data_IF_361310491405
#
_entry.id   IF_361310491405
#
_cell.length_a   1.000
_cell.length_b   1.000
_cell.length_c   1.000
_cell.angle_alpha   90.00
_cell.angle_beta   90.00
_cell.angle_gamma   90.00
#
_symmetry.space_group_name_H-M   'P 1'
#
loop_
_entity.id
_entity.type
_entity.pdbx_description
1 polymer ?
#
# COMPACT_ATOMS: atom_id res chain seq x y z
N UNK A 1 -11.65 13.48 -3.73
CA UNK A 1 -10.72 13.33 -2.60
C UNK A 1 -9.58 12.63 -3.37
N UNK A 2 -8.42 13.48 -3.40
CA UNK A 2 -7.42 12.08 -4.49
C UNK A 2 -6.28 11.75 -3.58
N UNK A 3 -6.29 10.52 -3.48
CA UNK A 3 -5.79 9.30 -2.83
C UNK A 3 -4.44 8.90 -3.53
N UNK A 4 -2.97 8.64 -2.89
CA UNK A 4 -1.77 7.68 -3.06
C UNK A 4 -2.26 6.38 -2.77
N UNK A 5 -2.34 5.51 -3.83
CA UNK A 5 -2.87 4.13 -4.29
C UNK A 5 -1.78 2.89 -3.65
N UNK A 6 -1.51 2.20 -3.04
CA UNK A 6 -1.02 0.92 -2.37
C UNK A 6 -1.83 -0.06 -3.53
N UNK A 7 -1.29 -0.91 -4.20
CA UNK A 7 -1.99 -1.41 -5.14
C UNK A 7 -1.47 -3.09 -5.08
N UNK A 8 -2.10 -4.14 -5.58
CA UNK A 8 -1.75 -5.29 -5.28
C UNK A 8 -1.20 -6.13 -4.05
N UNK A 9 -1.83 -5.30 -3.22
CA UNK A 9 -2.04 -6.00 -1.61
C UNK A 9 -2.71 -6.94 -1.80
N UNK A 10 -1.92 -8.21 -0.84
CA UNK A 10 -2.61 -9.20 -0.61
C UNK A 10 -3.97 -9.55 0.04
N UNK A 11 -5.13 -10.30 -0.34
CA UNK A 11 -6.40 -9.96 0.27
C UNK A 11 -6.30 -10.24 1.94
N UNK A 12 -4.98 -11.10 2.44
CA UNK A 12 -5.00 -11.48 3.95
C UNK A 12 -4.82 -9.66 4.50
N UNK A 13 -3.83 -9.02 3.66
CA UNK A 13 -3.72 -7.69 3.89
C UNK A 13 -4.92 -6.92 4.35
N UNK A 14 -5.84 -7.09 3.70
CA UNK A 14 -6.81 -6.49 3.14
C UNK A 14 -7.54 -6.78 4.26
N UNK A 15 -7.60 -8.20 4.75
CA UNK A 15 -8.41 -8.71 5.68
C UNK A 15 -8.55 -8.06 7.00
N UNK A 16 -7.01 -8.28 7.58
CA UNK A 16 -6.46 -7.95 8.47
C UNK A 16 -6.73 -6.30 8.55
N UNK A 17 -6.34 -5.00 8.13
CA UNK A 17 -7.10 -4.26 7.84
C UNK A 17 -8.45 -3.76 8.37
N UNK A 18 -9.09 -4.56 8.34
CA UNK A 18 -10.55 -4.21 7.90
C UNK A 18 -11.11 -4.65 10.03
N UNK A 19 -9.97 -6.28 10.48
CA UNK A 19 -10.22 -6.24 11.05
C UNK A 19 -9.61 -5.31 12.70
N UNK A 20 -8.63 -4.66 12.28
CA UNK A 20 -7.81 -4.06 13.52
C UNK A 20 -7.70 -2.92 13.68
N UNK A 21 -7.40 -2.11 14.43
CA UNK A 21 -7.32 -0.82 14.92
C UNK A 21 -5.82 -0.36 14.61
N UNK A 22 -5.13 -0.77 14.18
CA UNK A 22 -3.85 -0.42 13.39
C UNK A 22 -3.55 -1.97 13.41
N UNK A 23 -2.40 -1.90 11.69
CA UNK A 23 -1.82 -2.90 11.30
C UNK A 23 -0.54 -2.46 10.56
N UNK A 24 0.78 -3.04 11.13
CA UNK A 24 1.90 -2.63 10.15
C UNK A 24 1.88 -4.01 9.33
N UNK A 25 2.00 -3.51 8.02
CA UNK A 25 2.65 -3.72 7.07
C UNK A 25 4.13 -3.76 6.39
N UNK A 26 4.61 -4.60 5.39
CA UNK A 26 5.98 -4.07 4.93
C UNK A 26 5.51 -4.22 3.35
N UNK A 27 6.10 -3.22 3.08
CA UNK A 27 5.89 -2.89 1.45
C UNK A 27 7.31 -2.60 0.14
N UNK A 28 7.52 -3.43 -0.43
CA UNK A 28 8.55 -4.21 -1.26
C UNK A 28 8.51 -3.71 -2.60
N UNK A 29 7.22 -3.68 -3.19
CA UNK A 29 7.29 -3.54 -4.78
C UNK A 29 7.60 -1.88 -4.57
N UNK A 30 8.16 -1.30 -5.97
CA UNK A 30 8.80 -0.11 -6.47
C UNK A 30 7.28 1.14 -6.30
N UNK A 31 6.48 0.67 -7.07
CA UNK A 31 5.58 1.69 -6.94
C UNK A 31 4.98 1.95 -5.55
N UNK A 32 4.41 1.02 -4.86
CA UNK A 32 4.38 0.72 -3.28
C UNK A 32 5.41 1.53 -2.63
N UNK A 33 6.15 1.39 -2.49
CA UNK A 33 7.50 1.68 -1.57
C UNK A 33 7.53 2.90 -1.25
N UNK A 34 7.49 3.69 -2.87
CA UNK A 34 7.56 5.45 -3.17
C UNK A 34 5.83 6.16 -2.57
N UNK A 35 5.36 5.59 -3.11
CA UNK A 35 3.62 5.75 -2.22
C UNK A 35 3.87 6.01 -0.93
N UNK A 36 4.38 5.01 -0.35
CA UNK A 36 4.09 4.46 1.33
C UNK A 36 5.32 5.79 2.09
N UNK A 37 6.49 6.10 1.24
CA UNK A 37 7.66 6.74 1.24
C UNK A 37 7.39 8.41 1.05
N UNK A 38 6.74 8.36 0.22
CA UNK A 38 6.29 9.93 0.20
C UNK A 38 5.25 10.48 1.17
N UNK A 39 4.31 9.69 1.59
CA UNK A 39 3.17 9.55 2.70
C UNK A 39 3.33 10.31 3.69
N UNK A 40 3.06 11.19 4.40
CA UNK A 40 3.63 11.83 5.62
C UNK A 40 2.94 11.28 6.25
N UNK A 41 3.18 11.09 8.07
CA UNK A 41 2.53 10.61 9.08
C UNK A 41 1.09 11.78 9.40
N UNK A 42 -0.02 11.33 9.40
CA UNK A 42 -1.51 11.70 9.25
C UNK A 42 -2.08 12.13 8.18
N UNK A 43 -1.62 11.70 6.99
CA UNK A 43 -2.11 11.72 5.36
C UNK A 43 -2.81 10.14 5.56
N UNK A 44 -4.01 10.43 4.44
CA UNK A 44 -4.47 9.04 3.86
C UNK A 44 -3.94 8.37 3.02
N UNK A 45 -4.38 7.26 2.52
CA UNK A 45 -4.05 6.58 1.35
C UNK A 45 -4.93 5.16 0.81
N UNK A 46 -5.05 5.22 0.08
CA UNK A 46 -5.73 4.25 -0.27
C UNK A 46 -5.74 2.70 -0.69
N UNK A 47 -5.65 1.55 -0.49
CA UNK A 47 -5.12 0.29 -0.31
C UNK A 47 -5.77 -0.45 -0.74
N UNK A 48 -5.53 -1.08 -1.87
CA UNK A 48 -6.37 -2.57 -2.75
C UNK A 48 -5.69 -3.37 -3.02
N UNK A 49 -6.01 -4.53 -2.79
CA UNK A 49 -5.62 -5.96 -3.64
C UNK A 49 -5.74 -5.39 -5.05
N UNK A 50 -6.26 -4.90 -5.82
CA UNK A 50 -5.97 -5.09 -7.55
C UNK A 50 -5.03 -4.47 -7.76
N UNK A 51 -4.63 -5.09 -8.94
CA UNK A 51 -2.90 -4.33 -9.04
C UNK A 51 -3.33 -2.68 -10.26
N UNK A 52 -2.54 -2.27 -10.01
CA UNK A 52 -2.68 -0.96 -10.65
C UNK A 52 -3.36 -1.08 -12.09
N UNK A 53 -3.13 -2.03 -12.65
CA UNK A 53 -3.38 -2.03 -14.05
C UNK A 53 -5.27 -2.84 -14.22
N UNK A 54 -5.98 -3.05 -12.91
CA UNK A 54 -6.78 -3.41 -13.03
C UNK A 54 -7.83 -2.09 -12.20
N UNK A 55 -7.10 -1.04 -11.51
CA UNK A 55 -7.91 -0.63 -10.69
C UNK A 55 -8.45 0.53 -12.01
N UNK A 56 -9.60 0.95 -11.73
CA UNK A 56 -10.26 1.88 -12.73
C UNK A 56 -11.77 1.99 -11.50
N UNK A 57 -12.76 3.47 -12.04
CA UNK A 57 -13.78 3.45 -11.43
C UNK A 57 -14.64 2.38 -11.04
N UNK A 58 -15.01 2.15 -9.78
CA UNK A 58 -15.97 1.41 -9.44
C UNK A 58 -15.00 0.37 -8.41
N UNK A 59 -13.60 0.29 -8.64
CA UNK A 59 -12.56 -0.42 -7.59
C UNK A 59 -12.92 0.26 -6.27
N UNK A 60 -12.67 -1.03 -5.08
CA UNK A 60 -12.85 -0.47 -3.91
C UNK A 60 -11.77 -1.05 -3.14
N UNK A 61 -11.81 -0.08 -2.18
CA UNK A 61 -10.12 -0.33 -1.11
C UNK A 61 -10.53 0.48 0.24
N UNK A 62 -9.69 0.28 0.88
CA UNK A 62 -9.45 1.04 2.18
C UNK A 62 -8.75 2.34 2.71
N UNK A 63 -9.51 3.10 3.15
CA UNK A 63 -8.53 4.14 3.40
C UNK A 63 -8.31 4.24 4.74
N UNK A 64 -7.22 4.21 4.90
CA UNK A 64 -6.30 4.19 5.92
C UNK A 64 -5.31 5.46 6.28
N UNK A 65 -5.14 5.95 7.68
CA UNK A 65 -4.16 6.98 7.95
C UNK A 65 -2.94 6.48 8.42
N UNK A 66 -1.94 6.93 7.90
CA UNK A 66 -0.30 6.85 8.14
C UNK A 66 0.08 7.29 9.48
N UNK A 67 0.34 6.06 10.14
CA UNK A 67 0.85 6.54 11.70
C UNK A 67 2.06 6.28 11.91
N UNK A 68 2.82 5.72 10.98
CA UNK A 68 4.35 5.97 10.97
C UNK A 68 4.88 5.04 9.86
N UNK A 69 6.01 4.93 9.05
CA UNK A 69 6.58 4.84 8.69
C UNK A 69 8.37 4.28 8.85
N UNK A 70 8.76 3.67 8.26
CA UNK A 70 10.57 2.97 8.80
C UNK A 70 11.13 2.35 7.38
N UNK A 71 12.12 3.05 6.83
CA UNK A 71 13.05 1.99 5.48
C UNK A 71 13.74 1.08 6.51
N UNK A 72 14.01 -0.02 6.13
CA UNK A 72 14.81 -1.05 6.37
C UNK A 72 15.09 -1.51 5.58
N UNK A 73 16.83 -1.88 5.98
CA UNK A 73 17.38 -2.37 4.92
C UNK A 73 18.06 -3.56 5.39
N UNK A 74 17.89 -4.65 4.72
CA UNK A 74 18.37 -6.14 5.21
C UNK A 74 20.05 -6.95 4.13
N UNK A 75 21.05 -6.76 4.74
CA UNK A 75 21.95 -7.43 4.13
C UNK A 75 21.90 -8.75 4.14
N UNK A 76 22.20 -9.74 3.11
CA UNK A 76 22.36 -11.01 3.12
C UNK A 76 23.37 -11.29 2.23
N UNK A 77 24.39 -12.11 3.09
CA UNK A 77 25.35 -12.83 2.54
C UNK A 77 25.13 -14.35 1.92
N UNK A 78 25.19 -15.09 0.89
CA UNK A 78 25.28 -15.93 0.58
C UNK A 78 26.75 -16.68 0.30
N UNK A 79 27.56 -17.47 0.62
CA UNK A 79 28.78 -18.12 0.19
C UNK A 79 28.65 -19.53 0.17
N UNK A 80 29.72 -20.31 -0.86
CA UNK A 80 29.68 -21.68 -1.13
C UNK A 80 31.04 -21.70 -1.15
N UNK A 81 31.73 -22.78 -1.59
CA UNK A 81 32.93 -23.32 -1.72
C UNK A 81 33.81 -22.24 -2.99
N UNK A 82 32.95 -22.22 -4.09
CA UNK A 82 33.54 -21.11 -5.43
C UNK A 82 33.38 -19.69 -5.27
N UNK A 83 32.19 -19.37 -4.84
CA UNK A 83 32.06 -18.15 -4.49
C UNK A 83 31.20 -17.13 -3.17
N UNK A 84 31.06 -15.54 -3.75
CA UNK A 84 30.39 -15.05 -2.12
C UNK A 84 29.41 -14.16 -3.30
N UNK A 85 28.22 -14.54 -2.34
CA UNK A 85 27.12 -13.59 -3.29
C UNK A 85 26.84 -12.42 -2.23
N UNK A 86 26.71 -10.79 -2.45
CA UNK A 86 25.91 -10.24 -1.34
C UNK A 86 24.93 -9.71 -1.45
N UNK A 87 23.64 -9.53 -1.06
CA UNK A 87 22.42 -9.10 -1.50
C UNK A 87 21.84 -8.33 -0.81
N UNK A 88 21.71 -6.75 -0.87
CA UNK A 88 20.62 -5.86 0.06
C UNK A 88 19.33 -6.08 -0.35
N UNK A 89 18.26 -5.68 0.06
CA UNK A 89 17.03 -5.60 0.31
C UNK A 89 16.48 -4.42 1.14
N UNK A 90 15.67 -3.21 0.14
CA UNK A 90 15.24 -2.58 1.05
C UNK A 90 13.68 -2.97 1.12
N UNK A 91 13.49 -2.39 2.12
CA UNK A 91 11.73 -2.59 2.17
C UNK A 91 11.57 -1.10 3.11
N UNK A 92 9.60 -1.11 3.27
CA UNK A 92 8.96 0.27 3.92
C UNK A 92 8.21 -0.57 4.95
N UNK A 93 8.68 -0.44 6.30
CA UNK A 93 7.53 -1.03 7.24
C UNK A 93 6.75 0.29 7.67
N UNK A 94 5.45 0.03 7.36
CA UNK A 94 4.47 1.34 7.32
C UNK A 94 3.22 0.87 8.04
N UNK A 95 3.18 1.63 9.51
CA UNK A 95 1.65 1.35 10.12
C UNK A 95 1.02 1.93 10.13
N UNK A 96 -0.73 1.63 10.10
CA UNK A 96 -1.64 1.81 9.16
C UNK A 96 -3.00 2.01 10.28
N UNK A 97 -3.81 2.75 10.35
CA UNK A 97 -4.95 3.05 10.96
C UNK A 97 -6.42 2.86 9.83
N UNK A 98 -7.12 2.06 9.49
CA UNK A 98 -8.16 2.17 8.65
C UNK A 98 -9.14 2.76 9.82
N UNK A 99 -9.50 3.41 8.16
CA UNK A 99 -10.20 4.95 8.72
C UNK A 99 -12.10 4.71 8.10
N UNK A 100 -12.09 3.85 6.83
CA UNK A 100 -13.86 3.60 5.83
C UNK A 100 -13.05 2.71 4.72
N UNK A 101 -14.05 2.15 4.36
CA UNK A 101 -13.93 1.66 3.30
C UNK A 101 -14.57 2.37 2.31
N UNK A 102 -13.58 2.55 0.94
CA UNK A 102 -14.10 3.43 -0.33
C UNK A 102 -14.25 3.03 -1.69
N UNK A 103 -14.34 3.79 -2.70
CA UNK A 103 -14.96 3.50 -3.93
C UNK A 103 -14.15 4.43 -4.44
N UNK A 104 -13.23 4.12 -5.79
CA UNK A 104 -12.68 4.71 -6.69
C UNK A 104 -13.80 5.40 -7.82
N UNK A 105 -14.14 6.95 -7.69
CA UNK A 105 -14.38 7.46 -8.89
C UNK A 105 -13.84 6.96 -10.28
N UNK A 106 -12.63 7.50 -9.67
CA UNK A 106 -11.57 7.61 -11.17
C UNK A 106 -10.50 7.38 -10.93
N UNK A 107 -9.68 7.25 -11.37
CA UNK A 107 -8.09 6.81 -11.73
C UNK A 107 -7.46 7.98 -11.91
N UNK A 108 -6.58 8.66 -11.14
CA UNK A 108 -6.11 10.52 -11.34
C UNK A 108 -4.55 9.83 -12.47
N UNK A 109 -3.72 9.37 -11.96
CA UNK A 109 -2.60 8.86 -12.63
C UNK A 109 -2.49 7.36 -12.26
N UNK A 110 -1.56 7.06 -13.60
CA UNK A 110 -1.38 5.41 -13.31
C UNK A 110 -0.41 4.99 -14.47
N UNK A 111 1.01 5.43 -14.12
CA UNK A 111 1.92 5.80 -14.79
C UNK A 111 2.67 4.53 -14.52
N UNK A 112 3.33 3.99 -15.42
CA UNK A 112 4.73 3.22 -15.06
C UNK A 112 5.28 3.13 -14.55
N UNK A 113 5.45 2.20 -13.04
CA UNK A 113 6.88 2.48 -12.17
C UNK A 113 6.75 3.76 -10.98
N UNK A 114 5.46 4.36 -11.03
CA UNK A 114 5.03 5.32 -10.25
C UNK A 114 3.66 4.98 -9.37
N UNK A 115 2.91 5.53 -8.30
CA UNK A 115 2.59 5.08 -7.68
C UNK A 115 1.30 5.68 -8.31
N UNK A 116 0.36 4.86 -8.09
CA UNK A 116 -1.30 5.12 -8.93
C UNK A 116 -1.58 6.22 -7.59
N UNK A 117 -2.76 7.60 -8.26
CA UNK A 117 -3.50 8.25 -7.39
C UNK A 117 -4.57 7.77 -7.74
N UNK A 118 -6.11 8.07 -7.29
CA UNK A 118 -7.46 7.65 -7.08
C UNK A 118 -7.82 9.00 -6.73
N UNK A 119 -8.89 8.99 -7.36
CA UNK A 119 -9.98 10.10 -6.81
C UNK A 119 -11.12 9.10 -5.78
N UNK A 120 -11.58 8.79 -5.02
CA UNK A 120 -12.28 8.01 -4.02
C UNK A 120 -13.31 8.84 -2.88
N UNK A 121 -14.31 7.84 -2.52
CA UNK A 121 -15.13 8.21 -1.74
C UNK A 121 -15.64 7.30 -0.55
N UNK A 122 -16.09 7.74 0.62
CA UNK A 122 -16.23 6.83 1.44
C UNK A 122 -17.63 5.81 0.75
N UNK A 123 -17.58 4.66 1.10
CA UNK A 123 -18.60 4.20 0.99
C UNK A 123 -20.24 4.20 2.14
N UNK A 124 -21.00 4.02 1.71
CA UNK A 124 -22.13 4.04 3.02
C UNK A 124 -21.97 3.11 3.95
N UNK A 125 -22.28 3.20 5.24
CA UNK A 125 -22.12 2.34 6.34
C UNK A 125 -22.32 1.26 6.03
N UNK A 126 -23.68 0.73 5.55
CA UNK A 126 -24.44 -0.36 5.02
C UNK A 126 -23.97 -1.39 3.75
N UNK A 127 -23.57 -0.14 2.72
CA UNK A 127 -23.08 -1.24 1.63
C UNK A 127 -21.42 -1.72 2.26
N UNK A 128 -20.94 -1.60 3.32
CA UNK A 128 -19.68 -2.26 3.93
C UNK A 128 -19.61 -3.49 4.22
N UNK A 129 -20.96 -3.72 4.41
CA UNK A 129 -20.95 -4.91 5.31
C UNK A 129 -21.22 -6.19 3.81
#
# INVERSE_FOLDING_TARGET
>A
MEYVALTGMSERVISELRNHHALTIEVRSPPNFFAAYKSNVGEFIFITHLSSDDLRGGSMGIIAKVLKHQVITHRMIQSNDIYYEEREMTLLRIQLEPRFIARVLRVTSNQICKAAKVDAEEMPFFDAR
#
